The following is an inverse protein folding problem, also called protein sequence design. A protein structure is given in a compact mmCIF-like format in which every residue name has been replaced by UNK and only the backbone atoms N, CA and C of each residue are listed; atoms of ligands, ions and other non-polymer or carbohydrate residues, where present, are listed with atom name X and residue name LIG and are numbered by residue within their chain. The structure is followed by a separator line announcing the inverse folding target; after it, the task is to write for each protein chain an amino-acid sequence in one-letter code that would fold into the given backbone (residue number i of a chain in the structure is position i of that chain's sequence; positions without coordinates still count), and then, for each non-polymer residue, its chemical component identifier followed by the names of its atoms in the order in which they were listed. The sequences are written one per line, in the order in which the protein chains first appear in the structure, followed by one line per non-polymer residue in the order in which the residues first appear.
data_IF_343206851295
#
_entry.id   IF_343206851295
#
_cell.length_a   1.000
_cell.length_b   1.000
_cell.length_c   1.000
_cell.angle_alpha   90.00
_cell.angle_beta   90.00
_cell.angle_gamma   90.00
#
_symmetry.space_group_name_H-M   'P 1'
#
loop_
_entity.id
_entity.type
_entity.pdbx_description
1 polymer ?
#
# COMPACT_ATOMS: atom_id res chain seq x y z
N UNK A 1 -4.17 -0.82 -23.30
CA UNK A 1 -5.78 -0.04 -23.00
C UNK A 1 -6.60 -1.14 -22.02
N UNK A 2 -6.92 -2.38 -22.58
CA UNK A 2 -7.31 -3.40 -21.31
C UNK A 2 -6.78 -3.20 -20.34
N UNK A 3 -5.12 -3.49 -20.01
CA UNK A 3 -4.19 -3.48 -18.78
C UNK A 3 -4.77 -2.13 -18.00
N UNK A 4 -4.68 -0.79 -18.54
CA UNK A 4 -4.74 0.78 -18.07
C UNK A 4 -6.33 0.37 -17.12
N UNK A 5 -7.52 0.08 -18.19
CA UNK A 5 -8.76 -0.41 -17.66
C UNK A 5 -8.50 -1.44 -15.98
N UNK A 6 -8.05 -2.09 -16.14
CA UNK A 6 -8.23 -3.33 -15.05
C UNK A 6 -7.17 -2.59 -13.90
N UNK A 7 -6.19 -1.68 -14.20
CA UNK A 7 -5.21 -1.14 -13.33
C UNK A 7 -6.32 0.09 -12.33
N UNK A 8 -6.41 0.53 -13.28
CA UNK A 8 -7.69 1.51 -12.49
C UNK A 8 -8.58 1.14 -11.68
N UNK A 9 -9.28 0.30 -12.36
CA UNK A 9 -10.25 -0.18 -11.10
C UNK A 9 -9.55 -1.33 -10.17
N UNK A 10 -8.61 -1.65 -10.38
CA UNK A 10 -8.17 -1.91 -8.92
C UNK A 10 -7.15 -1.18 -7.90
N UNK A 11 -6.97 -0.13 -9.26
CA UNK A 11 -6.72 1.44 -7.80
C UNK A 11 -7.87 1.35 -7.12
N UNK A 12 -9.14 1.39 -7.57
CA UNK A 12 -10.13 1.73 -6.66
C UNK A 12 -10.40 1.43 -5.66
N UNK A 13 -10.37 0.17 -6.40
CA UNK A 13 -10.60 -1.35 -4.78
C UNK A 13 -10.00 -1.36 -4.03
N UNK A 14 -8.30 -1.08 -4.09
CA UNK A 14 -7.58 -1.33 -3.72
C UNK A 14 -7.48 0.52 -2.64
N UNK A 15 -7.69 1.22 -3.05
CA UNK A 15 -7.84 2.46 -2.50
C UNK A 15 -8.88 2.75 -1.73
N UNK A 16 -9.88 2.31 -1.95
CA UNK A 16 -11.13 2.21 -1.27
C UNK A 16 -11.26 1.17 0.33
N UNK A 17 -10.29 0.28 -0.37
CA UNK A 17 -10.30 -0.96 0.74
C UNK A 17 -9.45 -0.46 2.09
N UNK A 18 -8.04 0.71 1.56
CA UNK A 18 -7.00 0.86 2.61
C UNK A 18 -7.86 2.05 3.34
N UNK A 19 -8.44 2.77 2.77
CA UNK A 19 -9.48 3.86 3.28
C UNK A 19 -10.39 3.44 4.67
N UNK A 20 -11.06 2.06 4.24
CA UNK A 20 -12.23 1.94 5.40
C UNK A 20 -11.58 1.22 6.45
N UNK A 21 -9.99 0.39 6.07
CA UNK A 21 -8.99 -0.51 6.91
C UNK A 21 -8.72 1.07 8.19
N UNK A 22 -8.12 2.40 7.55
CA UNK A 22 -7.54 2.77 7.92
C UNK A 22 -8.83 3.93 9.32
N UNK A 23 -9.78 3.98 8.41
CA UNK A 23 -10.94 4.55 9.15
C UNK A 23 -11.36 3.51 10.23
N UNK A 24 -11.51 2.13 10.28
CA UNK A 24 -11.56 0.99 11.45
C UNK A 24 -10.58 1.04 12.52
N UNK A 25 -9.49 1.46 11.73
CA UNK A 25 -8.07 0.89 12.68
C UNK A 25 -8.16 2.84 13.87
N UNK A 26 -7.91 4.07 12.71
CA UNK A 26 -7.58 4.83 13.48
C UNK A 26 -8.75 5.67 13.81
N UNK A 27 -10.55 5.60 13.28
CA UNK A 27 -11.13 6.20 13.45
C UNK A 27 -11.53 7.40 12.84
N UNK A 28 -10.62 7.50 11.57
CA UNK A 28 -10.80 8.50 10.64
C UNK A 28 -9.39 8.32 9.36
N UNK A 29 -9.64 8.58 8.22
CA UNK A 29 -8.77 8.16 7.11
C UNK A 29 -8.82 10.13 6.33
N UNK A 30 -7.67 9.85 5.06
CA UNK A 30 -7.87 11.49 4.45
C UNK A 30 -7.66 10.60 2.91
N UNK A 31 -8.00 11.68 1.88
CA UNK A 31 -7.89 11.11 0.43
C UNK A 31 -6.67 11.08 -0.08
N UNK A 32 -5.61 10.88 0.38
CA UNK A 32 -4.53 10.71 0.26
C UNK A 32 -4.23 9.90 0.53
N UNK A 33 -4.99 8.78 1.95
CA UNK A 33 -4.39 7.58 2.16
C UNK A 33 -4.92 6.99 1.14
N UNK A 34 -6.13 7.07 0.30
CA UNK A 34 -7.02 6.18 -0.71
C UNK A 34 -6.19 6.13 -2.08
N UNK A 35 -5.36 7.13 -2.18
CA UNK A 35 -4.28 7.29 -3.10
C UNK A 35 -2.91 6.69 -3.23
N UNK A 36 -2.40 6.37 -1.62
CA UNK A 36 -1.04 5.44 -1.57
C UNK A 36 -1.89 3.87 -1.23
N UNK A 37 -2.53 3.86 -0.47
CA UNK A 37 -3.06 2.74 -0.44
C UNK A 37 -3.86 1.63 -2.00
N UNK A 38 -4.10 2.46 -3.29
CA UNK A 38 -4.52 2.04 -4.44
C UNK A 38 -3.23 1.76 -4.97
N UNK A 39 -2.17 2.98 -5.07
CA UNK A 39 -1.07 3.03 -5.73
C UNK A 39 -0.32 1.95 -5.38
N UNK A 40 0.06 1.58 -4.13
CA UNK A 40 0.66 0.41 -2.80
C UNK A 40 0.08 -1.11 -3.92
N UNK A 41 -0.99 -1.23 -3.81
CA UNK A 41 -1.63 -2.12 -4.16
C UNK A 41 -1.84 -2.70 -5.96
N UNK A 42 -1.92 -1.63 -6.55
CA UNK A 42 -1.64 -1.71 -8.51
C UNK A 42 -0.31 -2.44 -8.42
N UNK A 43 1.07 -1.75 -7.67
CA UNK A 43 1.90 -2.07 -7.75
C UNK A 43 2.70 -3.61 -7.60
N UNK A 44 1.92 -3.83 -6.44
CA UNK A 44 2.32 -5.19 -6.10
C UNK A 44 1.31 -6.19 -6.84
N UNK A 45 -0.12 -5.86 -7.24
CA UNK A 45 -0.39 -6.73 -8.23
C UNK A 45 0.41 -6.55 -9.43
N UNK A 46 0.46 -5.95 -10.18
CA UNK A 46 1.65 -5.73 -11.61
C UNK A 46 2.91 -6.87 -11.06
N UNK A 47 3.65 -6.35 -9.95
CA UNK A 47 4.24 -7.21 -9.46
C UNK A 47 3.93 -8.42 -9.74
N UNK A 48 3.05 -8.55 -9.09
CA UNK A 48 2.77 -10.87 -9.12
C UNK A 48 2.55 -11.04 -10.36
N UNK A 49 1.73 -10.19 -11.16
CA UNK A 49 1.11 -10.66 -12.52
C UNK A 49 2.46 -11.18 -13.19
N UNK A 50 4.00 -10.57 -13.06
CA UNK A 50 5.09 -10.29 -14.01
C UNK A 50 5.71 -11.26 -13.41
N UNK A 51 6.13 -11.68 -12.10
CA UNK A 51 6.56 -12.29 -11.85
C UNK A 51 6.09 -13.44 -10.84
N UNK A 52 5.47 -14.57 -11.57
CA UNK A 52 4.76 -16.10 -11.08
C UNK A 52 5.48 -16.78 -10.69
N UNK A 53 6.96 -16.75 -10.77
CA UNK A 53 7.93 -17.76 -10.17
C UNK A 53 8.52 -17.10 -9.28
N UNK A 54 8.47 -16.13 -8.52
CA UNK A 54 9.10 -15.74 -7.37
C UNK A 54 7.59 -16.52 -6.19
N UNK A 55 8.39 -16.98 -5.04
CA UNK A 55 7.82 -17.26 -3.63
C UNK A 55 7.00 -16.16 -3.68
N UNK A 56 5.63 -16.46 -2.67
CA UNK A 56 4.90 -15.69 -1.85
C UNK A 56 5.48 -15.04 -0.70
N UNK A 57 6.76 -15.21 -0.28
CA UNK A 57 7.09 -14.99 1.06
C UNK A 57 8.62 -13.43 0.15
N UNK A 58 9.18 -14.15 -0.91
CA UNK A 58 9.72 -13.00 -1.73
C UNK A 58 9.17 -11.75 -2.34
N UNK A 59 7.26 -12.33 -3.08
CA UNK A 59 6.80 -11.00 -2.90
C UNK A 59 6.28 -10.17 -1.80
N UNK A 60 6.04 -10.70 -0.73
CA UNK A 60 6.06 -10.16 0.23
C UNK A 60 7.33 -8.83 0.95
N UNK A 61 8.11 -9.52 0.93
CA UNK A 61 9.23 -8.69 1.23
C UNK A 61 9.45 -7.42 -0.19
N UNK A 62 8.95 -7.85 -1.11
CA UNK A 62 9.45 -6.83 -2.01
C UNK A 62 8.38 -5.88 -2.06
N UNK A 63 6.79 -6.04 -1.51
CA UNK A 63 5.50 -5.49 -1.33
C UNK A 63 5.98 -4.88 -0.11
N UNK A 64 6.38 -5.05 1.25
CA UNK A 64 6.85 -4.22 2.42
C UNK A 64 8.00 -3.29 2.00
N UNK A 65 8.77 -3.77 0.96
CA UNK A 65 9.80 -2.07 0.48
C UNK A 65 9.25 -1.65 -0.09
N UNK A 66 8.63 -2.38 -1.55
CA UNK A 66 7.42 -0.87 -2.28
C UNK A 66 6.56 -0.02 -1.67
N UNK A 67 6.00 -0.64 -0.24
CA UNK A 67 5.12 0.55 0.22
C UNK A 67 6.10 1.33 1.13
N UNK A 68 7.02 0.86 1.63
CA UNK A 68 7.64 1.88 2.85
C UNK A 68 8.45 3.16 1.80
N UNK A 69 8.62 2.41 0.66
CA UNK A 69 9.34 3.84 -0.14
C UNK A 69 8.17 4.24 -0.79
N UNK A 70 6.89 4.20 -0.79
CA UNK A 70 5.77 4.33 -1.26
C UNK A 70 5.44 5.72 -0.23
N UNK A 71 5.28 5.01 1.20
CA UNK A 71 4.87 6.02 2.16
C UNK A 71 5.52 7.05 2.23
N UNK A 72 7.43 6.94 2.24
CA UNK A 72 8.51 7.57 2.91
C UNK A 72 7.90 9.14 1.78
N UNK A 73 7.94 8.53 0.07
CA UNK A 73 7.82 9.43 -0.33
C UNK A 73 6.40 10.25 -0.47
N UNK A 74 4.89 10.03 0.10
CA UNK A 74 4.42 10.20 0.36
C UNK A 74 3.87 11.45 1.49
N UNK A 75 4.55 9.98 2.82
CA UNK A 75 4.65 11.47 3.82
C UNK A 75 5.40 12.32 3.88
N UNK A 76 6.78 12.27 3.41
CA UNK A 76 7.39 13.76 2.96
C UNK A 76 6.54 14.72 2.58
N UNK A 77 6.23 14.48 1.52
CA UNK A 77 5.49 15.76 0.54
C UNK A 77 4.32 16.40 1.40
N UNK A 78 2.95 15.09 2.37
CA UNK A 78 2.39 15.74 2.00
C UNK A 78 2.60 15.97 4.18
N UNK A 79 3.28 15.39 4.92
CA UNK A 79 3.45 15.49 6.05
C UNK A 79 4.52 16.59 6.49
N UNK A 80 5.56 16.78 5.56
CA UNK A 80 6.46 17.38 6.07
C UNK A 80 6.75 18.91 5.18
N UNK A 81 6.27 18.35 3.98
CA UNK A 81 6.44 19.32 3.22
C UNK A 81 5.20 20.32 2.95
N UNK A 82 3.68 19.83 2.85
CA UNK A 82 2.94 20.65 2.99
C UNK A 82 2.20 20.67 4.49
N UNK A 83 2.88 20.17 5.67
CA UNK A 83 2.57 20.30 6.87
C UNK A 83 0.97 19.60 6.96
N UNK A 84 0.24 18.96 6.50
CA UNK A 84 -0.83 18.20 6.24
C UNK A 84 -0.99 17.41 7.91
N UNK A 85 0.15 16.87 7.97
CA UNK A 85 0.41 16.15 9.26
C UNK A 85 -1.03 14.97 9.43
N UNK A 86 -0.69 14.36 8.24
CA UNK A 86 -2.05 12.78 8.38
C UNK A 86 -1.73 12.01 9.13
N UNK A 87 -0.12 11.92 9.21
CA UNK A 87 0.42 10.54 10.02
C UNK A 87 1.81 11.14 10.59
N UNK A 88 1.62 10.46 11.82
CA UNK A 88 3.18 10.82 12.74
C UNK A 88 3.82 9.44 13.11
N UNK A 89 5.16 8.92 13.01
CA UNK A 89 5.64 7.85 13.51
C UNK A 89 6.54 8.21 14.72
N UNK A 90 6.72 9.70 14.54
CA UNK A 90 7.74 10.24 15.41
C UNK A 90 7.64 9.22 16.89
N UNK A 91 6.68 8.89 17.13
CA UNK A 91 7.00 8.03 18.86
C UNK A 91 6.91 6.56 18.86
N UNK A 92 7.50 6.31 17.18
CA UNK A 92 7.27 4.80 17.22
C UNK A 92 8.60 4.49 17.09
N UNK A 93 9.17 3.41 17.59
CA UNK A 93 10.31 2.68 17.36
C UNK A 93 11.05 2.56 16.41
N UNK A 94 12.46 2.99 15.68
CA UNK A 94 12.86 2.81 14.61
C UNK A 94 12.19 3.49 13.52
N UNK A 95 11.53 4.58 13.52
CA UNK A 95 10.80 5.65 12.48
C UNK A 95 12.15 5.93 12.32
N UNK A 96 11.98 6.80 10.65
CA UNK A 96 12.40 7.48 9.99
C UNK A 96 11.67 8.84 9.77
N UNK A 97 12.30 9.59 10.43
CA UNK A 97 11.59 11.40 10.00
C UNK A 97 9.87 11.19 10.12
N UNK A 98 9.92 10.16 11.19
CA UNK A 98 8.20 10.58 11.78
C UNK A 98 7.30 9.54 10.57
N UNK A 99 8.02 9.51 9.54
CA UNK A 99 7.34 8.92 7.78
C UNK A 99 7.16 7.62 8.14
N UNK A 100 8.07 7.09 8.22
CA UNK A 100 8.05 5.40 7.75
C UNK A 100 8.38 4.70 9.77
N UNK A 101 7.82 3.63 9.27
CA UNK A 101 8.48 3.13 11.08
C UNK A 101 8.93 1.46 10.90
N UNK A 102 9.61 0.43 11.51
CA UNK A 102 10.16 -1.17 10.99
C UNK A 102 9.11 -1.47 11.61
N UNK A 103 8.28 -1.32 12.87
CA UNK A 103 7.25 -2.03 12.82
C UNK A 103 5.90 -2.09 11.89
N UNK A 104 5.65 -0.73 11.59
CA UNK A 104 4.58 -0.94 10.01
C UNK A 104 5.30 -1.56 9.15
N UNK A 105 6.53 -1.53 8.38
CA UNK A 105 7.25 -2.07 7.51
C UNK A 105 7.13 -4.06 7.83
N UNK A 106 6.70 -4.51 8.88
CA UNK A 106 6.62 -5.34 9.23
C UNK A 106 5.28 -5.98 8.55
N UNK A 107 4.39 -5.26 8.97
CA UNK A 107 2.68 -4.97 8.89
C UNK A 107 2.60 -5.07 7.26
N UNK A 108 3.36 -4.49 6.73
CA UNK A 108 3.59 -3.90 5.04
C UNK A 108 3.61 -5.84 4.56
N UNK A 109 4.85 -6.09 5.37
CA UNK A 109 4.76 -7.48 4.74
C UNK A 109 4.09 -8.33 4.32
N UNK A 110 2.96 -8.31 5.75
CA UNK A 110 1.89 -9.43 5.76
C UNK A 110 0.97 -9.05 4.68
N UNK A 111 0.64 -7.69 5.21
CA UNK A 111 -0.51 -7.21 4.05
C UNK A 111 0.12 -6.96 2.91
N UNK A 112 1.10 -7.23 2.19
CA UNK A 112 1.19 -7.44 0.43
C UNK A 112 1.09 -8.90 0.19
N UNK A 113 1.28 -10.08 1.06
CA UNK A 113 1.71 -11.24 0.98
C UNK A 113 -0.49 -11.46 0.46
N UNK A 114 -1.58 -10.86 1.39
CA UNK A 114 -2.87 -10.86 1.27
C UNK A 114 -3.18 -9.87 0.14
N UNK A 115 -2.37 -9.16 0.24
CA UNK A 115 -2.65 -8.05 -1.50
C UNK A 115 -2.42 -9.01 -2.62
N UNK A 116 -1.70 -10.22 -2.43
CA UNK A 116 -1.19 -11.05 -3.76
C UNK A 116 -2.64 -11.82 -3.89
N UNK A 117 -2.89 -12.53 -3.03
CA UNK A 117 -4.04 -13.45 -2.95
C UNK A 117 -5.45 -12.94 -3.87
N UNK A 118 -5.32 -11.67 -2.77
CA UNK A 118 -6.61 -10.76 -3.39
C UNK A 118 -6.73 -10.36 -4.44
N UNK A 119 -5.30 -9.45 -5.73
CA UNK A 119 -5.08 -9.60 -6.76
C UNK A 119 -5.41 -10.56 -7.30
N UNK A 120 -4.88 -12.08 -7.14
CA UNK A 120 -5.17 -12.88 -7.74
C UNK A 120 -6.58 -13.19 -8.15
N UNK A 121 -7.28 -13.23 -6.80
CA UNK A 121 -8.76 -13.56 -6.56
C UNK A 121 -9.58 -12.28 -7.86
N UNK A 122 -9.19 -11.07 -7.33
CA UNK A 122 -9.89 -9.77 -8.28
C UNK A 122 -9.65 -10.58 -9.79
N UNK A 123 -9.01 -10.65 -10.46
CA UNK A 123 -8.30 -10.59 -11.63
C UNK A 123 -9.27 -11.93 -11.92
N UNK A 124 -9.32 -13.12 -11.04
CA UNK A 124 -9.92 -14.25 -11.94
C UNK A 124 -11.31 -13.57 -12.00
N UNK A 125 -11.80 -13.03 -11.34
CA UNK A 125 -13.37 -12.89 -10.77
C UNK A 125 -14.11 -11.58 -11.91
N UNK A 126 -13.08 -10.26 -11.69
CA UNK A 126 -14.07 -9.40 -12.66
C UNK A 126 -13.33 -9.33 -13.85
N UNK A 127 -12.08 -9.71 -14.25
CA UNK A 127 -11.48 -9.90 -15.68
C UNK A 127 -11.59 -11.19 -15.82
#
# INVERSE_FOLDING_TARGET
MKELMRSSILFLIYGFMYFIIEVLYRGHSHWSMFILGGLCGVVIGLLNERNKDISIWEQGLYGAVIVTILEFIIGYIVNILLGWNIWDYSDVPFNFLGQICLPFTIIWFILSIVCVYLDDFLREKLF
#
